data_IF_652605590203
#
_entry.id   IF_652605590203
#
_cell.length_a   1.000
_cell.length_b   1.000
_cell.length_c   1.000
_cell.angle_alpha   90.00
_cell.angle_beta   90.00
_cell.angle_gamma   90.00
#
_symmetry.space_group_name_H-M   'P 1'
#
loop_
_entity.id
_entity.type
_entity.pdbx_description
1 polymer ?
#
# COMPACT_ATOMS: atom_id res chain seq x y z
N UNK A 1 1.39 -17.97 -13.44
CA UNK A 1 1.88 -18.50 -14.84
C UNK A 1 1.88 -17.82 -15.53
N UNK A 2 2.53 -16.90 -16.52
CA UNK A 2 2.33 -15.71 -17.61
C UNK A 2 2.78 -16.66 -18.75
N UNK A 3 1.56 -17.36 -19.36
CA UNK A 3 1.65 -18.00 -20.71
C UNK A 3 1.42 -17.07 -22.04
N UNK A 4 1.19 -15.88 -21.77
CA UNK A 4 0.73 -14.49 -22.69
C UNK A 4 1.71 -14.30 -23.83
N UNK A 5 2.91 -14.67 -23.29
CA UNK A 5 4.95 -14.24 -23.93
C UNK A 5 5.11 -15.88 -25.09
N UNK A 6 4.03 -16.69 -24.92
CA UNK A 6 4.54 -17.58 -25.86
C UNK A 6 3.75 -17.52 -27.23
N UNK A 7 4.85 -17.54 -27.96
CA UNK A 7 4.14 -16.98 -29.23
C UNK A 7 3.74 -18.20 -30.37
N UNK A 8 2.91 -18.79 -30.84
CA UNK A 8 2.82 -19.93 -31.32
C UNK A 8 3.50 -20.40 -32.53
N UNK A 9 4.32 -21.42 -32.59
CA UNK A 9 5.27 -21.76 -33.91
C UNK A 9 4.63 -21.61 -34.92
N UNK A 10 5.17 -20.83 -36.07
CA UNK A 10 4.10 -21.22 -37.27
C UNK A 10 4.51 -22.41 -37.64
N UNK A 11 3.54 -22.53 -38.49
CA UNK A 11 3.08 -24.55 -39.06
C UNK A 11 3.46 -25.92 -38.19
N UNK A 12 3.63 -25.77 -37.20
CA UNK A 12 3.58 -27.08 -36.52
C UNK A 12 3.39 -26.52 -34.82
N UNK A 13 3.11 -27.42 -34.31
CA UNK A 13 2.75 -27.62 -32.38
C UNK A 13 3.95 -27.68 -32.09
N UNK A 14 4.37 -26.68 -31.04
CA UNK A 14 5.14 -26.01 -29.89
C UNK A 14 5.76 -27.33 -29.19
N UNK A 15 7.23 -27.58 -28.96
CA UNK A 15 7.09 -28.54 -28.47
C UNK A 15 8.28 -28.24 -27.40
N UNK A 16 8.66 -29.22 -26.33
CA UNK A 16 9.54 -29.03 -25.21
C UNK A 16 10.40 -28.29 -25.75
N UNK A 17 11.21 -29.09 -26.58
CA UNK A 17 12.28 -28.39 -27.07
C UNK A 17 12.33 -26.58 -27.71
N UNK A 18 11.51 -26.34 -28.36
CA UNK A 18 11.24 -24.86 -28.06
C UNK A 18 11.03 -24.37 -27.33
N UNK A 19 10.27 -24.60 -26.09
CA UNK A 19 10.56 -23.91 -24.83
C UNK A 19 11.82 -23.58 -24.33
N UNK A 20 12.76 -24.68 -24.42
CA UNK A 20 14.20 -24.64 -23.88
C UNK A 20 14.85 -23.82 -24.62
N UNK A 21 14.54 -24.54 -25.66
CA UNK A 21 15.76 -23.04 -26.76
C UNK A 21 15.13 -21.82 -26.38
N UNK A 22 13.81 -21.26 -26.45
CA UNK A 22 13.45 -19.81 -25.89
C UNK A 22 13.36 -19.28 -24.25
N UNK A 23 13.81 -20.24 -23.49
CA UNK A 23 14.17 -20.19 -21.78
C UNK A 23 12.38 -20.12 -21.76
N UNK A 24 11.47 -20.30 -22.29
CA UNK A 24 9.94 -20.42 -21.67
C UNK A 24 9.58 -20.90 -20.44
N UNK A 25 9.46 -21.05 -19.39
CA UNK A 25 9.21 -21.55 -18.12
C UNK A 25 8.23 -20.80 -17.28
N UNK A 26 7.25 -21.79 -16.49
CA UNK A 26 6.33 -21.85 -15.86
C UNK A 26 6.91 -20.55 -14.55
N UNK A 27 6.88 -19.42 -14.16
CA UNK A 27 7.43 -18.72 -12.96
C UNK A 27 6.37 -17.96 -11.86
N UNK A 28 6.37 -18.13 -10.79
CA UNK A 28 5.82 -17.52 -9.97
C UNK A 28 6.18 -15.80 -9.61
N UNK A 29 5.17 -15.38 -9.70
CA UNK A 29 5.35 -13.81 -9.59
C UNK A 29 4.45 -13.51 -8.38
N UNK A 30 5.32 -12.76 -7.98
CA UNK A 30 4.73 -12.54 -6.61
C UNK A 30 4.21 -10.60 -6.28
N UNK A 31 3.12 -10.27 -6.14
CA UNK A 31 2.04 -9.01 -5.65
C UNK A 31 1.87 -8.96 -4.66
N UNK A 32 2.12 -7.81 -4.58
CA UNK A 32 2.03 -6.70 -3.18
C UNK A 32 0.45 -6.59 -2.80
N UNK A 33 -0.02 -6.75 -1.68
CA UNK A 33 -1.16 -6.24 -1.75
C UNK A 33 -1.87 -5.31 -2.16
N UNK A 34 -1.40 -4.71 -1.73
CA UNK A 34 -1.67 -3.06 -2.69
C UNK A 34 -1.64 -2.87 -4.36
N UNK A 35 -0.99 -4.03 -4.75
CA UNK A 35 -1.23 -4.33 -6.17
C UNK A 35 -2.23 -5.06 -6.50
N UNK A 36 -2.41 -5.71 -5.85
CA UNK A 36 -4.44 -6.49 -6.25
C UNK A 36 -5.28 -5.83 -5.62
N UNK A 37 -5.61 -4.69 -6.80
CA UNK A 37 -6.84 -3.30 -6.50
C UNK A 37 -8.73 -4.47 -6.89
N UNK A 38 -8.64 -5.50 -7.14
CA UNK A 38 -9.56 -6.11 -7.13
C UNK A 38 -9.76 -7.75 -7.03
N UNK A 39 -10.79 -8.49 -6.29
CA UNK A 39 -10.50 -9.66 -6.39
C UNK A 39 -12.47 -10.63 -5.93
N UNK A 40 -13.03 -10.97 -7.26
CA UNK A 40 -13.76 -11.81 -6.29
C UNK A 40 -13.62 -13.10 -6.19
N UNK A 41 -14.30 -13.63 -5.76
CA UNK A 41 -14.39 -15.54 -5.26
C UNK A 41 -15.68 -15.80 -5.27
N UNK A 42 -16.08 -16.93 -5.91
CA UNK A 42 -17.05 -17.55 -6.11
C UNK A 42 -17.09 -18.80 -5.31
N UNK A 43 -18.36 -19.36 -4.65
CA UNK A 43 -18.46 -21.19 -4.35
C UNK A 43 -18.83 -21.47 -5.19
N UNK A 44 -18.19 -22.89 -5.35
CA UNK A 44 -18.52 -23.57 -6.40
C UNK A 44 -19.54 -24.35 -6.22
N UNK A 45 -20.42 -25.14 -6.68
CA UNK A 45 -21.26 -26.54 -6.01
C UNK A 45 -20.55 -27.71 -5.23
N UNK A 46 -19.36 -27.80 -5.78
CA UNK A 46 -17.98 -28.45 -4.77
C UNK A 46 -17.93 -27.73 -2.98
N UNK A 47 -18.67 -26.65 -2.87
CA UNK A 47 -18.61 -25.64 -1.94
C UNK A 47 -17.23 -25.33 -1.84
N UNK A 48 -16.50 -25.36 -2.74
CA UNK A 48 -14.90 -24.62 -2.65
C UNK A 48 -15.28 -23.17 -3.42
N UNK A 49 -14.08 -21.99 -2.74
CA UNK A 49 -13.85 -20.99 -3.33
C UNK A 49 -13.20 -21.45 -4.25
N UNK A 50 -13.39 -20.47 -5.27
CA UNK A 50 -12.47 -20.19 -6.46
C UNK A 50 -12.70 -18.83 -6.98
N UNK A 51 -11.69 -18.29 -7.55
CA UNK A 51 -11.44 -17.39 -8.09
C UNK A 51 -12.65 -17.06 -9.55
N UNK A 52 -13.48 -16.06 -9.36
CA UNK A 52 -14.04 -15.48 -10.46
C UNK A 52 -13.37 -13.98 -11.68
N UNK A 53 -12.83 -13.36 -10.93
CA UNK A 53 -12.36 -11.93 -11.33
C UNK A 53 -10.62 -12.04 -10.50
N UNK A 54 -9.66 -11.77 -11.20
CA UNK A 54 -8.73 -10.90 -10.21
C UNK A 54 -7.87 -9.71 -11.32
N UNK A 55 -7.54 -8.33 -10.41
CA UNK A 55 -7.24 -7.61 -11.43
C UNK A 55 -6.16 -6.82 -11.13
N UNK A 56 -4.66 -6.89 -11.11
CA UNK A 56 -3.48 -6.74 -10.50
C UNK A 56 -3.11 -5.46 -11.21
N UNK A 57 -2.33 -4.55 -10.61
CA UNK A 57 -1.80 -3.49 -11.01
C UNK A 57 -0.11 -4.41 -11.65
N UNK A 58 0.10 -3.68 -12.79
CA UNK A 58 1.41 -3.90 -13.16
C UNK A 58 2.44 -2.65 -13.47
N UNK A 59 3.69 -2.98 -13.02
CA UNK A 59 4.55 -1.29 -12.86
C UNK A 59 5.70 -1.98 -14.00
N UNK A 60 5.44 -1.89 -15.42
CA UNK A 60 6.94 -2.27 -16.14
C UNK A 60 7.49 -0.98 -16.61
N UNK A 61 9.08 -1.53 -16.61
CA UNK A 61 9.58 -0.40 -17.26
C UNK A 61 9.62 -0.19 -19.08
N UNK A 62 9.39 0.54 -19.43
CA UNK A 62 9.68 0.97 -21.06
C UNK A 62 10.74 1.75 -21.51
N UNK A 63 11.39 1.53 -22.81
CA UNK A 63 12.39 2.64 -23.10
C UNK A 63 11.85 3.72 -23.72
N UNK A 64 12.32 4.66 -22.91
CA UNK A 64 11.42 6.34 -23.53
C UNK A 64 13.24 7.51 -23.93
N UNK A 65 13.29 6.77 -25.36
CA UNK A 65 14.23 6.66 -26.51
C UNK A 65 15.58 6.44 -26.06
N UNK A 66 16.84 6.92 -26.55
CA UNK A 66 18.02 6.34 -26.66
C UNK A 66 18.63 5.99 -25.12
N UNK A 67 18.06 7.23 -24.68
CA UNK A 67 18.99 7.34 -22.65
C UNK A 67 17.63 7.49 -22.11
N UNK A 68 16.91 7.12 -21.78
CA UNK A 68 15.38 6.97 -20.87
C UNK A 68 14.67 5.81 -21.05
N UNK A 69 13.97 5.61 -19.89
CA UNK A 69 13.26 4.88 -19.09
C UNK A 69 12.06 5.49 -18.53
N UNK A 70 10.58 5.15 -18.96
CA UNK A 70 9.74 5.48 -18.02
C UNK A 70 8.65 4.24 -17.59
N UNK A 71 7.82 4.15 -16.46
CA UNK A 71 7.57 3.40 -15.91
C UNK A 71 5.85 3.69 -16.58
N UNK A 72 5.60 2.50 -16.94
CA UNK A 72 3.81 2.14 -17.56
C UNK A 72 3.35 1.43 -16.69
N UNK A 73 1.93 1.85 -16.47
CA UNK A 73 0.88 1.65 -15.71
C UNK A 73 -0.01 0.67 -16.34
N UNK A 74 0.01 -0.84 -15.92
CA UNK A 74 -1.05 -1.95 -16.84
C UNK A 74 -1.76 -2.49 -15.95
N UNK A 75 -2.83 -3.09 -16.00
CA UNK A 75 -3.62 -3.67 -15.63
C UNK A 75 -4.01 -4.75 -15.83
N UNK A 76 -3.82 -5.99 -15.42
CA UNK A 76 -4.01 -7.21 -15.54
C UNK A 76 -4.74 -7.58 -15.24
N UNK A 77 -5.95 -7.77 -16.20
CA UNK A 77 -7.41 -8.61 -15.34
C UNK A 77 -7.12 -10.40 -15.90
N UNK A 78 -7.31 -10.79 -14.68
CA UNK A 78 -7.39 -12.26 -14.99
C UNK A 78 -8.96 -13.27 -14.98
N UNK A 79 -9.36 -13.72 -15.59
CA UNK A 79 -11.08 -14.43 -15.99
C UNK A 79 -10.27 -15.74 -16.00
N UNK A 80 -11.52 -16.85 -15.45
CA UNK A 80 -11.34 -18.33 -15.68
C UNK A 80 -10.93 -18.54 -17.61
N UNK A 81 -10.00 -19.04 -17.59
CA UNK A 81 -9.32 -19.52 -18.84
C UNK A 81 -9.25 -17.98 -20.03
N UNK A 82 -8.92 -17.36 -19.63
CA UNK A 82 -8.49 -15.95 -19.90
C UNK A 82 -7.68 -14.62 -19.39
N UNK A 83 -7.18 -13.78 -20.00
CA UNK A 83 -6.52 -12.69 -19.36
C UNK A 83 -6.72 -11.78 -20.41
N UNK A 84 -6.96 -10.17 -19.89
CA UNK A 84 -6.46 -9.03 -20.31
C UNK A 84 -5.96 -8.40 -19.88
N UNK A 85 -4.93 -7.43 -20.73
CA UNK A 85 -3.76 -6.33 -20.02
C UNK A 85 -4.60 -4.81 -21.06
N UNK A 86 -4.76 -3.96 -19.54
CA UNK A 86 -5.11 -2.79 -19.85
C UNK A 86 -4.16 -1.79 -19.59
N UNK A 87 -3.33 -0.85 -20.69
CA UNK A 87 -2.74 0.88 -19.93
C UNK A 87 -3.09 1.60 -20.66
N UNK A 88 -2.69 2.49 -19.06
CA UNK A 88 -3.34 4.03 -18.99
C UNK A 88 -2.92 5.30 -20.33
N UNK A 89 -3.41 5.42 -21.33
CA UNK A 89 -3.49 6.32 -22.35
C UNK A 89 -3.76 7.58 -22.15
N UNK A 90 -3.32 8.27 -22.69
CA UNK A 90 -3.54 9.53 -22.77
C UNK A 90 -4.48 10.09 -24.23
N UNK A 91 -5.30 9.79 -23.91
CA UNK A 91 -6.89 9.93 -25.04
C UNK A 91 -6.49 11.19 -26.19
N UNK A 92 -5.77 12.05 -25.93
CA UNK A 92 -5.00 13.16 -26.73
C UNK A 92 -3.64 13.51 -26.24
N UNK A 93 -2.72 13.87 -27.59
CA UNK A 93 -1.36 14.25 -26.75
C UNK A 93 -1.78 16.13 -26.19
N UNK A 94 -2.88 16.52 -25.77
CA UNK A 94 -3.54 17.94 -25.23
C UNK A 94 -4.81 17.56 -24.39
N UNK A 95 -4.78 16.55 -24.35
CA UNK A 95 -5.90 16.23 -23.08
C UNK A 95 -5.58 15.73 -21.32
N UNK A 96 -6.15 16.76 -20.43
CA UNK A 96 -5.80 15.47 -19.36
C UNK A 96 -6.56 14.51 -19.11
N UNK A 97 -7.64 13.93 -19.71
CA UNK A 97 -8.19 12.92 -19.89
C UNK A 97 -7.25 11.20 -20.30
N UNK A 98 -7.15 10.73 -19.40
CA UNK A 98 -6.38 9.20 -19.10
C UNK A 98 -7.65 8.05 -19.67
N UNK A 99 -7.59 6.91 -20.50
CA UNK A 99 -8.30 5.93 -20.20
C UNK A 99 -7.62 4.48 -20.44
N UNK A 100 -8.11 3.85 -20.23
CA UNK A 100 -7.82 2.39 -19.80
C UNK A 100 -8.23 1.89 -21.58
N UNK A 101 -7.05 1.40 -22.20
CA UNK A 101 -7.11 1.25 -23.08
C UNK A 101 -6.41 -0.56 -23.18
N UNK A 102 -7.20 -1.75 -23.75
CA UNK A 102 -7.02 -3.05 -23.87
C UNK A 102 -5.89 -2.93 -24.58
N UNK A 103 -4.35 -3.27 -24.42
CA UNK A 103 -3.24 -3.66 -25.36
C UNK A 103 -3.37 -5.14 -25.70
N UNK A 104 -3.16 -6.18 -24.60
CA UNK A 104 -3.20 -7.35 -24.81
C UNK A 104 -3.96 -8.03 -24.65
N UNK A 105 -4.51 -9.75 -25.00
CA UNK A 105 -5.54 -10.25 -24.12
C UNK A 105 -5.25 -11.43 -25.11
N UNK A 106 -5.88 -12.55 -24.43
CA UNK A 106 -6.01 -13.98 -25.24
C UNK A 106 -6.49 -14.92 -24.07
N UNK A 107 -6.70 -16.00 -24.66
CA UNK A 107 -6.63 -17.72 -23.73
C UNK A 107 -6.03 -17.74 -22.84
N UNK A 108 -5.56 -18.34 -21.61
CA UNK A 108 -4.89 -19.12 -21.12
C UNK A 108 -5.35 -20.95 -21.12
N UNK A 109 -3.60 -21.14 -20.97
CA UNK A 109 -3.98 -22.72 -21.50
C UNK A 109 -4.34 -23.49 -20.13
N UNK A 110 -4.87 -22.76 -19.24
CA UNK A 110 -5.75 -23.45 -17.36
C UNK A 110 -6.84 -22.55 -17.84
N UNK A 111 -8.26 -23.68 -17.04
CA UNK A 111 -9.02 -22.69 -16.63
C UNK A 111 -9.40 -22.33 -15.36
N UNK A 112 -8.79 -22.47 -14.55
CA UNK A 112 -8.83 -21.86 -13.54
C UNK A 112 -7.84 -20.48 -13.38
N UNK A 113 -8.08 -19.55 -12.62
CA UNK A 113 -7.45 -18.64 -12.73
C UNK A 113 -6.26 -18.87 -11.65
N UNK A 114 -4.64 -18.35 -12.29
CA UNK A 114 -3.63 -19.06 -11.41
C UNK A 114 -3.34 -18.17 -10.71
N UNK A 115 -4.00 -17.89 -9.54
CA UNK A 115 -3.56 -16.91 -8.33
C UNK A 115 -4.15 -17.34 -7.27
N UNK A 116 -3.14 -17.25 -6.09
CA UNK A 116 -3.39 -18.07 -4.97
C UNK A 116 -2.95 -17.20 -3.95
N UNK A 117 -3.87 -16.97 -2.91
CA UNK A 117 -3.72 -15.72 -1.77
C UNK A 117 -2.47 -16.22 -0.93
N UNK A 118 -1.65 -15.92 -0.27
CA UNK A 118 -0.89 -16.18 0.71
C UNK A 118 -0.75 -15.55 1.61
N UNK A 119 -1.40 -15.74 3.25
CA UNK A 119 -1.39 -15.52 4.28
C UNK A 119 -0.89 -15.76 5.07
N UNK A 120 0.17 -15.20 5.88
CA UNK A 120 1.01 -15.00 6.98
C UNK A 120 0.13 -15.36 7.95
N UNK A 121 -1.15 -15.00 8.46
CA UNK A 121 -2.40 -15.68 9.17
C UNK A 121 -3.70 -14.92 8.09
N UNK A 122 -4.35 -15.77 8.71
CA UNK A 122 -6.43 -15.92 7.91
C UNK A 122 -7.20 -15.70 8.64
N UNK A 123 -7.82 -14.64 8.61
CA UNK A 123 -8.72 -14.10 9.00
C UNK A 123 -10.53 -14.40 8.45
N UNK A 124 -10.27 -14.17 7.37
CA UNK A 124 -11.11 -14.32 6.81
C UNK A 124 -10.96 -15.32 5.04
N UNK A 125 -12.23 -15.04 4.45
CA UNK A 125 -12.12 -15.60 3.14
C UNK A 125 -11.24 -14.65 1.79
N UNK A 126 -10.15 -14.38 1.58
CA UNK A 126 -9.47 -13.05 1.41
C UNK A 126 -9.07 -12.08 1.97
N UNK A 127 -9.03 -12.26 3.86
CA UNK A 127 -8.74 -11.45 4.62
C UNK A 127 -7.41 -12.06 5.33
N UNK A 128 -6.41 -11.08 5.35
CA UNK A 128 -5.20 -11.71 6.01
C UNK A 128 -4.83 -10.85 7.56
N UNK A 129 -4.52 -11.41 8.59
CA UNK A 129 -4.15 -10.54 9.34
C UNK A 129 -2.66 -10.37 9.96
N UNK A 130 -2.37 -9.28 9.79
CA UNK A 130 -0.75 -9.10 10.00
C UNK A 130 -0.60 -9.23 11.87
N UNK A 131 0.63 -10.31 11.59
CA UNK A 131 1.11 -10.82 13.12
C UNK A 131 1.80 -9.57 13.79
N UNK A 132 1.84 -7.87 13.49
CA UNK A 132 2.20 -7.30 14.44
C UNK A 132 1.28 -6.03 14.58
N UNK A 133 0.13 -6.49 14.25
CA UNK A 133 -1.05 -5.47 14.20
C UNK A 133 -1.02 -5.19 15.70
N UNK A 134 -0.84 -5.80 16.45
CA UNK A 134 -1.19 -5.24 18.32
C UNK A 134 0.45 -4.82 18.54
N UNK A 135 1.43 -5.19 18.38
CA UNK A 135 2.65 -4.31 18.17
C UNK A 135 2.64 -2.95 17.30
N UNK A 136 2.02 -2.73 16.80
CA UNK A 136 1.77 -1.22 16.00
C UNK A 136 0.99 -0.44 16.60
N UNK A 137 -0.24 -0.84 17.64
CA UNK A 137 -0.95 -0.30 18.52
C UNK A 137 0.20 0.36 19.43
N UNK A 138 0.65 -0.80 20.03
CA UNK A 138 1.42 0.06 21.19
C UNK A 138 2.62 0.58 20.45
N UNK A 139 3.15 0.65 19.82
CA UNK A 139 3.88 1.99 19.01
C UNK A 139 3.23 3.04 18.60
N UNK A 140 2.47 3.47 18.48
CA UNK A 140 1.30 4.33 18.23
C UNK A 140 1.54 5.05 19.81
N UNK A 141 0.92 4.03 20.43
CA UNK A 141 1.03 4.60 21.93
C UNK A 141 1.81 5.22 22.85
N UNK A 142 3.51 4.51 22.38
CA UNK A 142 4.52 4.68 23.04
C UNK A 142 5.28 6.32 22.53
N UNK A 143 4.86 5.97 20.77
CA UNK A 143 4.89 7.54 20.26
C UNK A 143 4.33 8.28 20.73
N UNK A 144 2.72 8.42 21.02
CA UNK A 144 2.07 9.46 21.80
C UNK A 144 3.21 10.02 23.49
N UNK A 145 2.94 8.77 23.88
CA UNK A 145 3.56 9.00 25.10
C UNK A 145 5.31 9.74 25.22
N UNK A 146 5.92 9.40 24.64
CA UNK A 146 7.02 10.49 23.99
C UNK A 146 7.35 11.89 23.65
N UNK A 147 6.14 12.00 22.98
CA UNK A 147 5.80 13.12 22.55
C UNK A 147 5.21 14.19 23.67
N UNK A 148 4.55 13.58 24.60
CA UNK A 148 4.25 14.15 25.63
C UNK A 148 4.78 14.54 26.96
N UNK A 149 6.27 13.65 27.14
CA UNK A 149 7.39 13.28 27.75
C UNK A 149 8.05 14.87 27.47
N UNK A 150 8.21 14.66 26.13
CA UNK A 150 8.95 15.78 25.56
C UNK A 150 8.38 17.40 25.91
N UNK A 151 7.34 17.30 25.98
CA UNK A 151 6.19 18.62 25.97
C UNK A 151 6.47 18.86 27.55
N UNK A 152 6.53 17.93 28.46
CA UNK A 152 6.17 18.09 29.90
C UNK A 152 7.66 18.74 30.46
N UNK A 153 8.78 18.10 29.49
CA UNK A 153 10.19 18.36 30.18
C UNK A 153 10.83 19.57 29.61
N UNK A 154 10.04 19.91 28.49
CA UNK A 154 10.14 21.40 27.37
C UNK A 154 9.82 22.50 28.56
N UNK A 155 8.70 22.33 29.39
CA UNK A 155 8.04 23.20 30.35
C UNK A 155 8.50 23.38 31.65
N UNK A 156 9.31 22.01 32.28
CA UNK A 156 9.96 21.69 33.17
C UNK A 156 10.68 21.97 33.61
N UNK A 157 11.92 22.27 32.26
CA UNK A 157 13.38 22.77 32.16
C UNK A 157 13.21 23.81 32.45
N UNK A 158 12.31 24.77 32.42
CA UNK A 158 12.26 26.39 32.70
C UNK A 158 11.39 26.84 34.12
N UNK A 159 12.63 27.19 34.95
CA UNK A 159 12.67 27.79 36.27
C UNK A 159 11.79 28.34 36.75
N UNK A 160 10.20 28.37 37.27
CA UNK A 160 9.28 29.01 37.64
C UNK A 160 10.02 29.56 38.71
N UNK A 161 10.10 30.76 38.88
CA UNK A 161 10.55 32.12 39.96
C UNK A 161 9.35 32.30 40.51
N UNK A 162 8.88 31.62 41.55
CA UNK A 162 7.59 32.46 42.69
C UNK A 162 8.41 33.13 43.79
N UNK A 163 7.46 34.18 43.65
CA UNK A 163 7.81 35.05 44.53
C UNK A 163 6.57 35.63 45.39
N UNK A 164 6.85 35.48 46.59
CA UNK A 164 5.50 35.28 47.85
C UNK A 164 5.71 36.99 48.23
N UNK A 165 4.50 37.20 49.01
CA UNK A 165 4.52 38.42 49.53
C UNK A 165 4.78 40.09 48.72
N UNK A 166 5.00 39.45 47.43
CA UNK A 166 4.72 40.79 46.33
C UNK A 166 3.00 41.24 46.49
N UNK A 167 2.83 42.66 46.05
CA UNK A 167 0.99 42.45 46.35
C UNK A 167 0.54 42.49 45.38
N UNK A 168 0.27 41.27 44.91
CA UNK A 168 -0.20 40.89 43.45
C UNK A 168 -2.05 41.40 43.75
N UNK A 169 -1.70 42.64 42.94
CA UNK A 169 -3.02 43.47 42.78
C UNK A 169 -3.66 42.93 41.61
N UNK A 170 -5.06 42.41 42.44
CA UNK A 170 -5.83 41.07 41.94
C UNK A 170 -6.46 41.34 40.51
N UNK A 171 -5.22 40.98 39.37
CA UNK A 171 -5.85 40.68 38.21
C UNK A 171 -5.70 39.21 37.83
N UNK A 172 -6.76 38.49 37.56
CA UNK A 172 -7.35 37.36 37.51
C UNK A 172 -6.76 36.75 35.92
N UNK A 173 -5.55 37.00 35.69
CA UNK A 173 -5.18 37.04 34.92
C UNK A 173 -4.34 35.22 34.44
N UNK A 174 -4.53 34.37 33.01
CA UNK A 174 -4.27 33.35 33.47
C UNK A 174 -2.69 32.79 33.96
N UNK A 175 -2.35 31.91 34.63
CA UNK A 175 -1.03 31.72 34.78
C UNK A 175 -0.22 31.17 33.18
N UNK A 176 0.67 32.11 32.91
CA UNK A 176 1.62 31.66 31.60
C UNK A 176 2.72 31.46 31.96
N UNK A 177 2.95 30.37 31.63
CA UNK A 177 4.27 29.67 32.00
C UNK A 177 5.36 29.87 30.39
N UNK A 178 6.22 29.97 31.24
CA UNK A 178 7.39 30.32 30.13
C UNK A 178 8.44 31.06 30.53
N UNK A 179 9.73 31.19 29.73
CA UNK A 179 11.25 31.96 29.93
C UNK A 179 10.71 33.11 30.41
N UNK A 180 11.37 33.33 31.30
CA UNK A 180 11.02 34.98 31.96
C UNK A 180 9.56 35.00 32.60
N UNK A 181 9.00 34.62 32.92
CA UNK A 181 7.94 34.65 33.75
C UNK A 181 8.52 33.80 35.09
N UNK A 182 7.54 34.73 35.94
CA UNK A 182 7.33 34.84 37.16
C UNK A 182 5.87 34.36 38.04
N UNK A 183 5.93 33.77 39.11
CA UNK A 183 4.14 33.58 39.60
C UNK A 183 4.23 34.25 40.95
N UNK A 184 3.34 35.05 41.19
CA UNK A 184 3.65 35.83 42.52
C UNK A 184 1.71 35.36 43.47
N UNK A 185 2.67 34.84 44.54
CA UNK A 185 1.52 34.29 45.38
C UNK A 185 1.77 35.62 46.41
N UNK A 186 0.11 35.39 46.90
CA UNK A 186 -0.23 36.56 48.15
C UNK A 186 0.59 35.71 49.11
N UNK A 187 1.18 36.59 50.21
CA UNK A 187 1.64 35.98 51.59
C UNK A 187 -0.02 35.55 52.49
N UNK A 188 0.32 34.38 52.89
CA UNK A 188 -0.54 33.86 53.34
C UNK A 188 -0.65 34.50 54.75
N UNK A 189 0.39 35.28 55.25
CA UNK A 189 -0.42 35.95 56.22
C UNK A 189 0.29 36.76 56.58
N UNK A 190 -0.07 38.02 56.01
CA UNK A 190 -0.67 39.26 55.44
C UNK A 190 -2.18 39.62 56.14
#
# INVERSE_FOLDING_TARGET
VDFSRVAPVQGRERTLADDLNEGVRPFWRLYAPEDVIFQRKVRGADGKWSFAEVRLVERDLEDDGEWGQKVVLRIRRLLPGAFELYELKKKQKNSKKESWVLVDGGPMGVDDIPFVDYYTSKDGVGEGKPHLEDLAFINIEHWQSASDQRNILTVTRFPILAVSGANANGSENPVVIGPNKFLSVADPQG
#
